data_IF_197780660323
#
_entry.id   IF_197780660323
#
_cell.length_a   1.000
_cell.length_b   1.000
_cell.length_c   1.000
_cell.angle_alpha   90.00
_cell.angle_beta   90.00
_cell.angle_gamma   90.00
#
_symmetry.space_group_name_H-M   'P 1'
#
loop_
_entity.id
_entity.type
_entity.pdbx_description
1 polymer ?
#
# COMPACT_ATOMS: atom_id res chain seq x y z
N UNK A 1 -34.56 -71.73 23.44
CA UNK A 1 -33.53 -71.19 22.93
C UNK A 1 -33.90 -69.90 22.53
N UNK A 2 -32.70 -68.78 23.44
CA UNK A 2 -33.55 -67.14 22.99
C UNK A 2 -32.48 -66.86 21.98
N UNK A 3 -33.01 -66.40 21.15
CA UNK A 3 -31.61 -65.49 19.54
C UNK A 3 -31.82 -64.18 20.19
N UNK A 4 -30.50 -63.79 20.34
CA UNK A 4 -29.72 -62.05 20.66
C UNK A 4 -29.83 -61.94 19.41
N UNK A 5 -30.14 -60.81 19.33
CA UNK A 5 -30.08 -59.65 17.99
C UNK A 5 -29.33 -58.77 18.88
N UNK A 6 -28.17 -59.00 18.16
CA UNK A 6 -26.96 -57.73 18.00
C UNK A 6 -27.26 -56.39 16.96
N UNK A 7 -27.84 -55.20 17.57
CA UNK A 7 -27.96 -54.29 16.62
C UNK A 7 -26.75 -53.66 16.34
N UNK A 8 -25.92 -53.80 15.55
CA UNK A 8 -24.61 -52.86 14.97
C UNK A 8 -24.75 -51.22 15.13
N UNK A 9 -24.34 -50.59 16.02
CA UNK A 9 -24.67 -48.99 15.62
C UNK A 9 -23.15 -48.76 14.24
N UNK A 10 -23.68 -48.35 13.17
CA UNK A 10 -22.53 -47.56 12.43
C UNK A 10 -22.72 -46.04 12.21
N UNK A 11 -21.14 -46.02 12.94
CA UNK A 11 -20.83 -44.61 13.08
C UNK A 11 -20.69 -43.59 12.09
N UNK A 12 -21.09 -42.99 11.50
CA UNK A 12 -20.32 -42.58 9.83
C UNK A 12 -20.04 -40.90 10.89
N UNK A 13 -18.51 -41.44 9.92
CA UNK A 13 -17.43 -40.38 10.28
C UNK A 13 -17.59 -39.24 9.60
N UNK A 14 -18.41 -38.01 9.93
CA UNK A 14 -18.01 -36.77 9.01
C UNK A 14 -16.74 -36.56 8.74
N UNK A 15 -15.98 -36.74 7.39
CA UNK A 15 -14.84 -35.87 6.82
C UNK A 15 -15.19 -34.80 6.94
N UNK A 16 -14.68 -33.50 8.00
CA UNK A 16 -14.99 -32.32 7.69
C UNK A 16 -13.87 -31.78 6.42
N UNK A 17 -13.76 -31.25 5.47
CA UNK A 17 -12.46 -30.90 4.50
C UNK A 17 -12.30 -29.39 5.21
N UNK A 18 -10.66 -29.65 6.05
CA UNK A 18 -10.03 -28.59 6.53
C UNK A 18 -9.46 -27.94 5.44
N UNK A 19 -10.02 -26.71 4.11
CA UNK A 19 -9.45 -25.90 3.48
C UNK A 19 -8.31 -24.93 4.60
N UNK A 20 -7.12 -25.93 3.94
CA UNK A 20 -6.29 -24.16 4.17
C UNK A 20 -6.29 -23.44 3.53
N UNK A 21 -6.88 -22.15 4.25
CA UNK A 21 -6.77 -21.00 3.37
C UNK A 21 -5.38 -20.53 3.24
N UNK A 22 -4.42 -20.25 2.36
CA UNK A 22 -3.46 -19.67 1.72
C UNK A 22 -3.52 -18.22 2.51
N UNK A 23 -2.77 -17.46 2.89
CA UNK A 23 -2.91 -16.34 3.12
C UNK A 23 -2.41 -15.95 1.75
N UNK A 24 -3.75 -14.99 1.24
CA UNK A 24 -3.26 -14.49 -0.35
C UNK A 24 -2.19 -13.40 0.00
N UNK A 25 -1.20 -13.83 -0.48
CA UNK A 25 0.18 -12.46 -0.67
C UNK A 25 -0.07 -11.42 -1.49
N UNK A 26 -1.32 -10.53 -1.86
CA UNK A 26 -1.12 -9.04 -2.29
C UNK A 26 0.04 -8.96 -2.57
N UNK A 27 0.27 -8.07 -3.86
CA UNK A 27 1.96 -7.28 -4.14
C UNK A 27 1.07 -6.15 -5.18
N UNK A 28 1.46 -4.99 -4.67
CA UNK A 28 1.60 -4.28 -5.75
C UNK A 28 2.12 -2.39 -5.35
N UNK A 29 2.70 -1.40 -6.43
CA UNK A 29 2.99 -0.76 -6.19
C UNK A 29 2.79 0.55 -7.05
N UNK A 30 3.34 2.06 -6.67
CA UNK A 30 3.28 3.12 -7.92
C UNK A 30 4.45 3.26 -8.57
N UNK A 31 4.07 2.51 -10.40
CA UNK A 31 5.47 3.11 -10.71
C UNK A 31 5.55 3.97 -11.39
N UNK A 32 4.63 4.76 -11.51
CA UNK A 32 4.65 6.22 -12.36
C UNK A 32 3.46 7.18 -11.86
N UNK A 33 3.76 8.06 -11.72
CA UNK A 33 5.09 8.74 -11.25
C UNK A 33 6.09 7.88 -10.22
N UNK A 34 7.61 7.80 -10.10
CA UNK A 34 7.70 6.82 -9.07
C UNK A 34 7.61 6.95 -7.88
N UNK A 35 7.66 5.87 -7.29
CA UNK A 35 7.19 5.91 -5.59
C UNK A 35 8.44 5.58 -5.14
N UNK A 36 9.16 5.72 -3.43
CA UNK A 36 9.84 5.64 -3.38
C UNK A 36 10.53 3.87 -3.33
N UNK A 37 9.17 3.12 -3.31
CA UNK A 37 10.05 1.66 -3.20
C UNK A 37 10.35 1.31 -4.71
N UNK A 38 9.76 2.33 -5.64
CA UNK A 38 9.84 1.86 -7.02
C UNK A 38 11.37 2.53 -7.35
N UNK A 39 11.92 3.88 -6.63
CA UNK A 39 13.05 4.60 -6.64
C UNK A 39 14.43 3.22 -6.38
N UNK A 40 13.83 2.64 -5.04
CA UNK A 40 14.71 1.65 -4.84
C UNK A 40 15.21 0.53 -5.69
N UNK A 41 14.40 -0.39 -6.97
CA UNK A 41 14.44 -1.19 -7.09
C UNK A 41 15.73 -1.56 -7.60
N UNK A 42 16.31 -2.55 -7.48
CA UNK A 42 17.58 -2.58 -7.94
C UNK A 42 17.99 -2.85 -9.83
N UNK A 43 16.52 -2.78 -10.42
CA UNK A 43 16.46 -2.63 -11.69
C UNK A 43 16.54 -1.09 -12.18
N UNK A 44 16.18 -0.25 -11.34
CA UNK A 44 15.78 1.29 -11.43
C UNK A 44 16.43 1.81 -10.93
N UNK A 45 17.16 1.72 -10.09
CA UNK A 45 18.54 2.32 -9.03
C UNK A 45 18.45 4.14 -9.02
N UNK A 46 17.37 4.47 -8.82
CA UNK A 46 16.66 6.16 -8.93
C UNK A 46 16.98 6.55 -7.87
N UNK A 47 18.34 5.83 -6.78
CA UNK A 47 18.54 6.22 -5.65
C UNK A 47 19.86 5.73 -5.15
N UNK A 48 21.05 7.33 -4.80
CA UNK A 48 22.38 6.71 -4.39
C UNK A 48 22.99 6.14 -3.08
N UNK A 49 21.74 5.52 -2.08
CA UNK A 49 21.92 5.03 -0.99
C UNK A 49 21.45 3.19 -1.32
N UNK A 50 21.78 2.88 -0.14
CA UNK A 50 21.01 1.67 0.06
C UNK A 50 19.39 1.48 0.86
N UNK A 51 18.85 0.75 0.04
CA UNK A 51 17.66 0.74 0.25
C UNK A 51 16.96 -0.48 1.48
N UNK A 52 17.89 -1.30 1.93
CA UNK A 52 18.01 -2.70 2.40
C UNK A 52 16.84 -3.49 1.93
N UNK A 53 16.25 -4.41 1.83
CA UNK A 53 15.18 -5.59 1.85
C UNK A 53 14.19 -4.77 0.74
N UNK A 54 13.74 -3.56 0.74
CA UNK A 54 12.45 -3.22 -0.44
C UNK A 54 13.19 -3.31 -2.04
N UNK A 55 14.85 -3.32 -1.65
CA UNK A 55 15.36 -3.26 -3.24
C UNK A 55 14.99 -4.55 -4.12
N UNK A 56 14.77 -5.34 -3.41
CA UNK A 56 14.31 -6.73 -4.13
C UNK A 56 13.25 -6.76 -4.14
N UNK A 57 11.54 -6.38 -3.25
CA UNK A 57 10.45 -6.46 -3.26
C UNK A 57 9.67 -5.51 -3.12
N UNK A 58 10.08 -4.36 -4.33
CA UNK A 58 9.02 -2.55 -4.34
C UNK A 58 8.15 -3.34 -4.37
N UNK A 59 7.30 -4.08 -4.13
CA UNK A 59 5.74 -4.79 -4.31
C UNK A 59 4.94 -5.19 -2.91
N UNK A 60 5.79 -5.60 -1.90
CA UNK A 60 5.71 -5.95 -0.62
C UNK A 60 5.64 -4.83 0.26
N UNK A 61 5.27 -3.76 -0.02
CA UNK A 61 4.66 -2.34 1.55
C UNK A 61 4.08 -3.09 1.64
N UNK A 62 3.40 -3.56 2.35
CA UNK A 62 1.45 -4.19 3.51
C UNK A 62 1.97 -3.72 4.38
N UNK A 63 0.87 -3.43 5.27
CA UNK A 63 0.59 -2.88 6.38
C UNK A 63 -1.04 -2.94 6.80
N UNK A 64 -1.02 -2.39 8.03
CA UNK A 64 -2.68 -2.78 8.42
C UNK A 64 -3.58 -1.72 7.61
N UNK A 65 -4.80 -2.09 7.54
CA UNK A 65 -5.97 -1.57 7.00
C UNK A 65 -6.35 -0.17 7.96
N UNK A 66 -6.70 0.63 7.13
CA UNK A 66 -7.93 1.58 7.84
C UNK A 66 -7.40 3.18 8.10
N UNK A 67 -6.10 3.23 7.42
CA UNK A 67 -5.50 4.50 6.94
C UNK A 67 -6.50 5.89 6.84
N UNK A 68 -6.81 6.82 7.79
CA UNK A 68 -5.90 7.63 8.17
C UNK A 68 -5.96 7.15 9.82
N UNK A 69 -7.30 6.38 10.78
CA UNK A 69 -7.66 6.50 11.96
C UNK A 69 -6.99 5.43 12.54
N UNK A 70 -6.72 4.18 11.28
CA UNK A 70 -5.65 3.19 11.87
C UNK A 70 -4.71 2.79 10.88
N UNK A 71 -3.79 1.96 10.96
CA UNK A 71 -2.82 1.60 10.09
C UNK A 71 -1.49 1.73 10.58
N UNK A 72 -0.53 1.93 10.07
CA UNK A 72 0.95 2.44 10.14
C UNK A 72 0.83 3.88 11.38
N UNK A 73 1.83 3.61 12.50
CA UNK A 73 2.25 4.68 13.13
C UNK A 73 2.90 5.65 12.41
N UNK A 74 2.84 6.65 13.06
CA UNK A 74 3.62 8.06 12.59
C UNK A 74 4.78 7.85 12.40
N UNK A 75 5.86 8.01 11.51
CA UNK A 75 7.00 7.59 11.24
C UNK A 75 7.66 6.30 10.70
N UNK A 76 6.11 5.55 9.89
CA UNK A 76 6.18 4.25 9.92
C UNK A 76 5.37 4.15 8.47
N UNK A 77 4.71 5.20 7.62
CA UNK A 77 3.70 4.89 7.05
C UNK A 77 4.02 4.53 5.24
N UNK A 78 5.30 5.41 5.36
CA UNK A 78 6.29 4.58 3.85
C UNK A 78 6.17 3.13 3.52
N UNK A 79 6.69 2.44 4.75
CA UNK A 79 7.28 1.35 5.00
C UNK A 79 5.77 0.44 5.34
N UNK A 80 4.44 1.05 5.26
CA UNK A 80 3.66 0.19 6.08
C UNK A 80 3.55 -0.18 7.33
N UNK A 81 4.69 0.17 7.93
CA UNK A 81 4.70 -0.07 9.59
C UNK A 81 5.39 -1.68 9.18
N UNK A 82 6.45 -1.71 8.56
CA UNK A 82 7.06 -2.61 8.60
C UNK A 82 8.21 -2.56 8.44
N UNK A 83 9.06 -3.04 9.74
CA UNK A 83 10.70 -2.55 10.13
C UNK A 83 11.77 -2.74 8.90
N UNK A 84 11.09 -4.32 8.02
CA UNK A 84 12.13 -4.26 7.02
C UNK A 84 12.36 -3.41 6.09
N UNK A 85 11.62 -2.34 6.13
CA UNK A 85 11.45 -1.32 5.20
C UNK A 85 11.21 -0.20 5.68
N UNK A 86 12.18 0.27 6.29
CA UNK A 86 12.32 1.65 7.43
C UNK A 86 13.11 2.60 6.52
N UNK A 87 13.81 2.15 5.56
CA UNK A 87 14.55 3.04 4.53
C UNK A 87 13.61 3.88 3.91
N UNK A 88 12.30 3.16 3.83
CA UNK A 88 11.48 4.05 2.91
C UNK A 88 10.84 5.37 3.96
N UNK A 89 10.98 5.28 5.07
CA UNK A 89 10.65 6.41 6.09
C UNK A 89 11.40 7.36 6.20
N UNK A 90 13.21 6.95 6.14
CA UNK A 90 13.84 7.69 5.93
C UNK A 90 13.65 8.96 5.21
N UNK A 91 13.42 10.03 5.62
CA UNK A 91 13.49 11.59 4.71
C UNK A 91 14.71 11.94 4.20
N UNK A 92 16.15 11.14 4.14
CA UNK A 92 17.54 11.84 3.98
C UNK A 92 17.69 12.38 3.59
N UNK A 93 17.62 13.88 4.75
CA UNK A 93 17.22 15.14 4.56
C UNK A 93 16.51 16.24 3.46
N UNK A 94 15.73 15.15 3.13
CA UNK A 94 14.78 15.58 1.81
C UNK A 94 15.38 15.24 0.75
N UNK A 95 15.98 14.26 0.03
CA UNK A 95 17.03 13.96 -0.72
C UNK A 95 16.48 13.41 -1.77
N UNK A 96 15.02 12.83 -1.65
CA UNK A 96 14.01 11.62 -2.33
C UNK A 96 14.04 12.26 -3.92
N UNK A 97 14.48 12.04 -4.69
CA UNK A 97 13.95 12.38 -6.28
C UNK A 97 12.55 12.28 -6.18
N UNK A 98 12.08 13.97 -6.83
CA UNK A 98 11.20 14.19 -6.84
C UNK A 98 10.35 14.47 -8.23
N UNK A 99 9.22 14.34 -8.50
CA UNK A 99 8.39 14.09 -10.16
C UNK A 99 8.04 15.89 -10.08
N UNK A 100 8.03 16.85 -10.69
CA UNK A 100 8.15 17.78 -10.68
C UNK A 100 5.94 18.27 -11.19
N UNK A 101 5.43 18.75 -10.52
CA UNK A 101 4.08 19.21 -10.57
C UNK A 101 3.64 20.84 -10.73
N UNK A 102 2.50 20.76 -11.10
CA UNK A 102 1.90 22.10 -11.40
C UNK A 102 0.89 22.12 -10.28
N UNK A 103 0.14 23.02 -9.17
CA UNK A 103 -1.20 23.10 -8.95
C UNK A 103 -2.33 22.98 -9.58
N UNK A 104 -3.12 22.33 -9.42
CA UNK A 104 -4.13 22.15 -10.24
C UNK A 104 -4.47 21.45 -11.44
N UNK A 105 -3.22 20.77 -12.07
CA UNK A 105 -2.55 19.88 -12.82
C UNK A 105 -3.11 18.74 -12.95
N UNK A 106 -3.45 18.17 -13.92
CA UNK A 106 -4.12 16.53 -13.82
C UNK A 106 -2.47 15.54 -13.48
N UNK A 107 -2.55 14.77 -12.66
CA UNK A 107 -1.19 13.79 -12.69
C UNK A 107 -1.89 12.17 -12.58
N UNK A 108 -1.19 11.65 -13.23
CA UNK A 108 -1.78 10.32 -13.15
C UNK A 108 -0.97 9.07 -12.54
N UNK A 109 -1.52 8.91 -11.73
CA UNK A 109 -0.45 7.63 -10.68
C UNK A 109 -0.80 5.87 -11.58
N UNK A 110 0.13 5.21 -11.71
CA UNK A 110 -0.05 4.02 -11.96
C UNK A 110 0.43 2.66 -10.85
N UNK A 111 -0.45 2.03 -10.82
CA UNK A 111 -0.31 1.00 -9.93
C UNK A 111 0.41 0.17 -11.03
N UNK A 112 1.57 -1.16 -10.78
CA UNK A 112 1.72 -2.42 -11.44
C UNK A 112 1.61 -3.28 -9.81
N UNK A 113 0.96 -4.16 -10.13
CA UNK A 113 0.14 -5.56 -9.60
C UNK A 113 1.08 -6.77 -10.28
N UNK A 114 1.83 -7.65 -9.15
CA UNK A 114 2.76 -8.76 -9.28
C UNK A 114 1.50 -10.06 -8.76
N UNK A 115 1.00 -9.44 -7.96
CA UNK A 115 -0.15 -10.35 -7.11
C UNK A 115 -1.53 -9.46 -7.27
N UNK A 116 -2.44 -10.39 -7.49
CA UNK A 116 -3.74 -9.13 -7.77
C UNK A 116 -4.43 -9.77 -6.84
N UNK A 117 -5.51 -8.49 -5.70
CA UNK A 117 -6.52 -8.84 -4.89
C UNK A 117 -7.51 -8.41 -5.49
N UNK A 118 -9.07 -8.56 -4.60
CA UNK A 118 -10.19 -8.23 -4.45
C UNK A 118 -9.69 -6.79 -3.95
N UNK A 119 -9.97 -6.20 -4.27
CA UNK A 119 -9.56 -4.38 -4.01
C UNK A 119 -11.29 -3.71 -3.29
N UNK A 120 -10.89 -3.15 -1.70
CA UNK A 120 -12.18 -2.38 -1.51
C UNK A 120 -12.15 -0.52 -2.16
N UNK A 121 -10.79 -0.12 -1.88
CA UNK A 121 -10.74 1.15 -2.69
C UNK A 121 -8.91 1.80 -3.25
N UNK A 122 -8.91 2.84 -3.29
CA UNK A 122 -7.50 3.49 -3.40
C UNK A 122 -7.73 4.90 -3.19
N UNK A 123 -6.64 5.60 -2.32
CA UNK A 123 -7.18 6.34 -1.71
C UNK A 123 -5.58 7.21 -1.91
N UNK A 124 -5.68 8.91 -1.80
CA UNK A 124 -4.24 9.46 -2.02
C UNK A 124 -4.20 10.54 -1.21
N UNK A 125 -3.35 10.74 -0.21
CA UNK A 125 -3.69 11.67 0.39
C UNK A 125 -2.10 12.36 0.23
N UNK A 126 -1.91 13.81 0.54
CA UNK A 126 -0.94 14.52 0.20
C UNK A 126 -0.39 15.39 1.43
N UNK A 127 1.05 15.69 1.92
CA UNK A 127 1.16 16.40 2.91
C UNK A 127 0.78 17.73 2.44
N UNK A 128 0.78 18.56 3.50
CA UNK A 128 -0.25 20.08 4.16
C UNK A 128 1.25 21.12 3.82
N UNK A 129 0.26 22.15 3.36
CA UNK A 129 1.64 23.19 2.72
C UNK A 129 2.32 23.70 4.07
N UNK A 130 3.42 23.80 3.56
CA UNK A 130 4.75 24.12 4.57
C UNK A 130 5.58 22.76 5.18
N UNK A 131 5.04 21.96 4.41
CA UNK A 131 5.69 20.29 5.34
C UNK A 131 7.42 20.27 4.76
N UNK A 132 7.81 19.89 5.83
CA UNK A 132 9.68 19.63 5.66
C UNK A 132 9.69 18.65 5.49
N UNK A 133 10.39 18.28 4.46
CA UNK A 133 10.50 16.99 3.64
C UNK A 133 12.30 16.20 4.53
N UNK A 134 12.73 16.86 5.30
CA UNK A 134 13.99 16.68 6.17
C UNK A 134 13.28 15.78 7.16
N UNK A 135 12.29 15.78 7.17
CA UNK A 135 11.13 14.87 8.58
C UNK A 135 10.36 13.86 7.85
N UNK A 136 10.23 12.44 8.98
CA UNK A 136 9.25 11.64 8.59
C UNK A 136 7.85 12.12 8.44
N UNK A 137 6.80 11.37 7.84
CA UNK A 137 6.00 11.82 7.43
C UNK A 137 4.92 11.09 8.94
N UNK A 138 3.97 12.07 9.32
CA UNK A 138 2.83 11.76 10.41
C UNK A 138 1.69 12.22 9.92
N UNK A 139 0.69 11.79 10.68
CA UNK A 139 -0.40 12.39 10.57
C UNK A 139 -0.95 14.22 10.63
N UNK A 140 0.16 14.28 11.74
CA UNK A 140 0.06 15.92 11.86
C UNK A 140 0.48 16.80 10.57
N UNK A 141 1.33 16.39 10.00
CA UNK A 141 1.75 16.93 8.69
C UNK A 141 1.31 16.57 7.48
N UNK A 142 0.31 15.40 7.21
CA UNK A 142 -0.64 14.97 6.30
C UNK A 142 -1.94 15.56 6.39
N UNK A 143 -2.58 16.06 4.70
CA UNK A 143 -4.12 16.11 4.89
C UNK A 143 -4.28 14.65 4.80
N UNK A 144 -5.38 14.69 6.19
CA UNK A 144 -5.77 13.21 6.37
C UNK A 144 -7.61 12.92 5.85
N UNK A 145 -8.05 13.73 4.67
CA UNK A 145 -8.82 13.78 3.73
C UNK A 145 -8.11 13.49 2.67
N UNK A 146 -8.35 12.02 2.09
CA UNK A 146 -7.79 11.86 0.64
C UNK A 146 -8.09 12.96 -0.43
N UNK A 147 -7.48 13.23 -1.44
CA UNK A 147 -7.24 14.63 -2.72
C UNK A 147 -8.11 13.42 -3.42
N UNK A 148 -8.19 11.67 -3.67
CA UNK A 148 -8.90 10.99 -4.12
C UNK A 148 -8.65 10.08 -3.85
N UNK A 149 -10.56 9.68 -3.65
CA UNK A 149 -10.73 8.23 -3.47
C UNK A 149 -11.15 7.59 -4.62
N UNK A 150 -10.83 5.78 -5.25
CA UNK A 150 -11.80 5.01 -5.96
C UNK A 150 -12.01 4.36 -5.77
N UNK A 151 -13.42 4.10 -5.60
CA UNK A 151 -13.74 2.90 -5.11
C UNK A 151 -13.92 1.48 -6.10
N UNK A 152 -13.59 0.49 -5.56
CA UNK A 152 -13.52 -0.87 -6.76
C UNK A 152 -14.29 -1.56 -6.31
N UNK A 153 -15.49 -1.67 -5.03
CA UNK A 153 -16.59 -2.75 -5.35
C UNK A 153 -16.03 -4.33 -4.96
N UNK A 154 -14.69 -4.39 -4.12
CA UNK A 154 -14.45 -5.96 -4.12
C UNK A 154 -14.09 -6.37 -5.16
N UNK A 155 -13.69 -6.13 -6.25
CA UNK A 155 -13.16 -6.93 -7.67
C UNK A 155 -12.06 -6.57 -7.45
N UNK A 156 -11.11 -7.88 -8.05
CA UNK A 156 -9.55 -8.00 -8.43
C UNK A 156 -9.34 -6.57 -9.17
N UNK A 157 -8.08 -6.29 -9.19
CA UNK A 157 -7.40 -5.85 -10.01
C UNK A 157 -6.62 -6.04 -11.57
N UNK A 158 -6.53 -5.55 -12.52
CA UNK A 158 -6.02 -5.57 -13.42
C UNK A 158 -4.61 -5.76 -12.92
N UNK A 159 -3.51 -5.96 -13.84
CA UNK A 159 -1.87 -6.08 -13.63
C UNK A 159 -1.79 -4.99 -13.82
N UNK A 160 -2.28 -3.52 -14.29
CA UNK A 160 -1.54 -2.10 -14.35
C UNK A 160 -2.88 -1.84 -14.60
N UNK A 161 -3.03 -0.66 -13.70
CA UNK A 161 -4.19 0.32 -13.06
C UNK A 161 -3.80 1.61 -13.17
N UNK A 162 -4.31 2.98 -13.88
CA UNK A 162 -4.31 4.68 -13.60
C UNK A 162 -4.95 4.88 -13.26
N UNK A 163 -4.73 5.86 -12.40
CA UNK A 163 -5.98 6.38 -11.43
C UNK A 163 -5.36 8.45 -12.00
N UNK A 164 -6.41 8.86 -12.51
CA UNK A 164 -5.67 10.12 -12.81
C UNK A 164 -6.54 11.24 -11.77
N UNK A 165 -5.79 12.14 -11.35
CA UNK A 165 -6.48 13.37 -10.33
C UNK A 165 -6.15 15.24 -10.07
N UNK A 166 -6.93 15.95 -10.42
CA UNK A 166 -6.02 16.89 -10.06
C UNK A 166 -5.45 17.18 -8.93
N UNK A 167 -4.18 17.66 -9.02
CA UNK A 167 -3.06 18.17 -8.26
C UNK A 167 -3.33 18.84 -6.86
N UNK A 168 -3.58 18.84 -5.88
CA UNK A 168 -3.89 20.15 -4.71
C UNK A 168 -3.57 21.29 -4.99
N UNK A 169 -4.35 22.22 -5.07
CA UNK A 169 -4.10 23.44 -4.81
C UNK A 169 -2.86 24.29 -3.57
N UNK A 170 -2.32 25.15 -3.17
CA UNK A 170 -2.17 25.97 -2.25
C UNK A 170 -0.61 25.09 -1.57
N UNK A 171 -0.20 24.38 -2.40
CA UNK A 171 1.21 23.34 -1.99
C UNK A 171 2.45 25.00 -2.33
N UNK A 172 3.27 24.18 -2.10
CA UNK A 172 4.82 24.53 -2.68
C UNK A 172 5.89 23.61 -2.28
N UNK A 173 7.16 23.70 -2.92
CA UNK A 173 8.19 23.24 -2.73
C UNK A 173 7.98 21.50 -2.72
N UNK A 174 8.55 20.52 -2.00
CA UNK A 174 8.54 19.39 -1.78
C UNK A 174 7.62 18.55 -0.50
N UNK A 175 6.61 17.94 -1.51
CA UNK A 175 5.46 17.27 -1.09
C UNK A 175 5.83 15.68 -1.25
N UNK A 176 4.87 14.92 -0.70
CA UNK A 176 4.87 13.50 -0.72
C UNK A 176 3.31 13.21 -0.91
N UNK A 177 2.99 12.22 -2.03
CA UNK A 177 1.83 11.80 -1.96
C UNK A 177 1.76 10.39 -1.28
N UNK A 178 1.12 10.00 -0.13
CA UNK A 178 0.82 8.73 0.21
C UNK A 178 -0.89 8.14 -0.25
N UNK A 179 -0.24 7.22 -1.24
CA UNK A 179 -1.39 6.25 -2.32
C UNK A 179 -1.54 4.86 -0.79
N UNK A 180 -2.93 4.41 -0.93
CA UNK A 180 -3.19 3.51 -0.36
C UNK A 180 -4.41 2.58 -0.92
N UNK A 181 -3.91 1.56 -1.07
CA UNK A 181 -4.66 0.32 -2.02
C UNK A 181 -5.05 -0.55 -0.99
N UNK A 182 -6.32 -0.21 -0.60
CA UNK A 182 -6.98 -0.98 0.30
C UNK A 182 -7.48 -2.47 0.38
N UNK A 183 -7.03 -3.77 0.79
CA UNK A 183 -7.69 -4.86 0.32
C UNK A 183 -9.09 -5.35 0.91
N UNK A 184 -9.83 -5.99 -0.43
CA UNK A 184 -11.23 -6.24 0.42
C UNK A 184 -11.26 -7.46 1.10
N UNK A 185 -10.97 -8.47 1.04
CA UNK A 185 -10.98 -9.91 1.61
C UNK A 185 -9.60 -10.03 2.50
N UNK A 186 -8.65 -9.02 3.28
CA UNK A 186 -7.89 -9.13 3.89
C UNK A 186 -7.83 -7.86 5.13
N UNK A 187 -7.37 -8.00 6.34
CA UNK A 187 -7.23 -6.48 7.26
C UNK A 187 -6.04 -5.74 6.67
N UNK A 188 -5.24 -5.89 5.42
CA UNK A 188 -3.96 -5.14 5.26
C UNK A 188 -5.02 -4.28 3.64
N UNK A 189 -3.93 -3.47 4.22
CA UNK A 189 -3.39 -2.23 2.59
C UNK A 189 -2.20 -2.42 2.25
N UNK A 190 -1.79 -2.08 1.13
CA UNK A 190 -0.69 -1.48 0.29
C UNK A 190 -0.34 0.17 0.90
N UNK A 191 0.98 0.55 0.84
CA UNK A 191 1.06 2.10 1.13
C UNK A 191 2.59 1.98 -0.03
N UNK A 192 2.10 3.12 -0.61
CA UNK A 192 3.58 3.85 -1.57
C UNK A 192 3.39 5.42 -1.35
N UNK A 193 4.66 5.78 -1.13
CA UNK A 193 4.99 6.63 -1.24
C UNK A 193 5.53 7.28 -2.45
N UNK A 194 5.11 8.75 -2.86
CA UNK A 194 5.67 9.01 -4.28
C UNK A 194 6.19 10.97 -3.73
N UNK A 195 6.90 11.27 -3.99
CA UNK A 195 7.75 12.70 -3.83
C UNK A 195 7.23 13.14 -5.19
N UNK A 196 7.16 14.63 -4.66
CA UNK A 196 6.61 15.48 -5.87
C UNK A 196 6.78 16.75 -5.23
N UNK A 197 7.55 17.71 -6.56
CA UNK A 197 8.52 19.13 -6.48
C UNK A 197 6.77 19.80 -7.30
N UNK A 198 6.36 20.72 -6.19
CA UNK A 198 5.80 22.38 -7.06
C UNK A 198 6.75 23.31 -6.98
#
# INVERSE_FOLDING_TARGET
MRTRHIVGAAVAALAIPLTLAFPASSHGWISTPPSRAALCDTHVKGVPWDCGDIQWEPQSVEGPKGFPSLGPSDGTICAGGNARFAELDDPHAGAWPTTKVTAGQQLTFTWTFTARHATSDFRYYMTKPGYDASQPITRSNLDLTPFLTVPFGGVQVPSTLSHTATVPSGRTGHQVVVAVWNIADTPNAFYSCTDVQF
#
